data_IF_372793489666
#
_entry.id   IF_372793489666
#
_cell.length_a   1.000
_cell.length_b   1.000
_cell.length_c   1.000
_cell.angle_alpha   90.00
_cell.angle_beta   90.00
_cell.angle_gamma   90.00
#
_symmetry.space_group_name_H-M   'P 1'
#
loop_
_entity.id
_entity.type
_entity.pdbx_description
1 polymer ?
#
# COMPACT_ATOMS: atom_id res chain seq x y z
N UNK A 1 9.46 -28.33 -18.00
CA UNK A 1 9.31 -27.49 -18.47
C UNK A 1 8.92 -26.29 -19.30
N UNK A 2 7.64 -25.56 -19.38
CA UNK A 2 7.80 -24.91 -20.17
C UNK A 2 7.58 -23.57 -19.82
N UNK A 3 8.92 -22.97 -20.56
CA UNK A 3 9.26 -21.43 -20.41
C UNK A 3 9.13 -20.72 -21.65
N UNK A 4 7.56 -20.39 -21.78
CA UNK A 4 6.69 -20.14 -22.58
C UNK A 4 6.36 -18.53 -22.31
N UNK A 5 6.48 -18.07 -21.44
CA UNK A 5 6.30 -16.68 -21.52
C UNK A 5 5.46 -16.43 -20.03
N UNK A 6 5.08 -17.94 -19.67
CA UNK A 6 4.26 -17.71 -18.23
C UNK A 6 4.95 -17.68 -17.01
N UNK A 7 6.46 -17.57 -16.97
CA UNK A 7 7.26 -17.52 -16.05
C UNK A 7 7.22 -15.53 -16.24
N UNK A 8 7.32 -15.10 -17.32
CA UNK A 8 7.57 -13.58 -16.97
C UNK A 8 5.69 -13.05 -16.77
N UNK A 9 4.93 -13.61 -17.47
CA UNK A 9 3.45 -12.97 -16.63
C UNK A 9 3.28 -13.53 -15.45
N UNK A 10 4.18 -14.14 -14.77
CA UNK A 10 4.27 -14.49 -13.19
C UNK A 10 4.72 -13.44 -12.71
N UNK A 11 5.75 -13.76 -12.81
CA UNK A 11 6.58 -12.24 -12.30
C UNK A 11 5.93 -10.81 -12.33
N UNK A 12 6.03 -10.32 -13.61
CA UNK A 12 4.94 -9.23 -13.27
C UNK A 12 4.01 -9.20 -12.66
N UNK A 13 3.24 -10.07 -12.70
CA UNK A 13 1.93 -10.03 -11.84
C UNK A 13 2.02 -10.07 -10.57
N UNK A 14 3.49 -10.55 -9.95
CA UNK A 14 4.11 -11.15 -8.59
C UNK A 14 4.31 -9.17 -8.38
N UNK A 15 5.20 -8.46 -9.16
CA UNK A 15 5.21 -7.73 -8.94
C UNK A 15 4.57 -6.80 -8.61
N UNK A 16 3.33 -6.56 -9.51
CA UNK A 16 2.04 -5.87 -9.29
C UNK A 16 1.55 -5.70 -8.24
N UNK A 17 1.25 -7.51 -7.57
CA UNK A 17 0.77 -7.04 -6.35
C UNK A 17 1.75 -6.66 -5.04
N UNK A 18 3.09 -6.58 -5.01
CA UNK A 18 4.17 -6.21 -4.52
C UNK A 18 3.92 -4.77 -3.88
N UNK A 19 3.70 -4.03 -5.31
CA UNK A 19 4.09 -2.90 -5.45
C UNK A 19 2.57 -2.27 -4.91
N UNK A 20 1.52 -2.46 -5.42
CA UNK A 20 0.12 -2.82 -4.66
C UNK A 20 -0.24 -2.52 -2.76
N UNK A 21 0.64 -3.52 -2.53
CA UNK A 21 0.66 -4.24 -1.01
C UNK A 21 1.21 -2.31 -0.58
N UNK A 22 2.56 -2.38 -1.18
CA UNK A 22 2.92 -1.58 -0.85
C UNK A 22 2.54 0.08 -0.78
N UNK A 23 2.08 0.39 -1.78
CA UNK A 23 1.46 1.62 -2.04
C UNK A 23 0.03 1.66 -1.00
N UNK A 24 -0.69 0.18 -0.96
CA UNK A 24 -1.76 0.13 0.05
C UNK A 24 -1.17 0.76 1.48
N UNK A 25 -0.20 -0.40 1.85
CA UNK A 25 0.09 0.01 2.75
C UNK A 25 0.69 1.71 3.34
N UNK A 26 1.49 2.64 2.46
CA UNK A 26 1.93 3.46 2.87
C UNK A 26 0.71 3.99 2.57
N UNK A 27 -0.46 4.21 2.11
CA UNK A 27 -1.61 5.25 2.11
C UNK A 27 -2.29 4.94 3.09
N UNK A 28 -2.28 3.29 3.75
CA UNK A 28 -3.11 3.31 4.81
C UNK A 28 -2.17 4.34 6.25
N UNK A 29 -0.68 4.40 6.27
CA UNK A 29 -0.32 4.93 7.22
C UNK A 29 -0.80 6.77 6.83
N UNK A 30 -0.41 6.75 5.82
CA UNK A 30 -0.74 8.47 5.33
C UNK A 30 -2.50 8.57 6.19
N UNK A 31 -3.10 7.91 6.15
CA UNK A 31 -5.00 8.04 6.44
C UNK A 31 -4.84 7.46 7.93
N UNK A 32 -4.04 6.77 8.50
CA UNK A 32 -3.75 6.64 10.35
C UNK A 32 -3.19 8.25 10.71
N UNK A 33 -2.05 8.80 9.87
CA UNK A 33 -1.44 9.59 10.68
C UNK A 33 -2.57 10.89 10.73
N UNK A 34 -3.16 11.09 9.36
CA UNK A 34 -4.03 12.26 9.05
C UNK A 34 -4.95 11.75 9.72
N UNK A 35 -5.25 11.33 10.34
CA UNK A 35 -7.08 11.01 11.70
C UNK A 35 -6.10 11.25 13.00
N UNK A 36 -5.07 10.15 13.04
CA UNK A 36 -4.88 10.87 14.60
C UNK A 36 -4.31 12.40 14.51
N UNK A 37 -3.82 12.79 13.51
CA UNK A 37 -3.66 14.63 14.18
C UNK A 37 -4.41 15.04 14.07
N UNK A 38 -6.03 14.77 13.06
CA UNK A 38 -7.74 15.36 13.38
C UNK A 38 -7.91 15.43 14.53
N UNK A 39 -7.70 14.03 15.71
CA UNK A 39 -7.71 13.77 16.56
C UNK A 39 -7.33 14.83 17.68
N UNK A 40 -6.06 14.83 17.52
CA UNK A 40 -5.23 15.45 18.51
C UNK A 40 -5.69 16.87 18.57
N UNK A 41 -5.77 17.62 17.08
CA UNK A 41 -6.18 18.79 17.22
C UNK A 41 -7.98 18.98 18.08
N UNK A 42 -8.81 18.52 17.87
CA UNK A 42 -9.94 18.18 18.31
C UNK A 42 -9.91 18.32 19.86
N UNK A 43 -8.83 17.45 19.74
CA UNK A 43 -8.69 17.37 21.46
C UNK A 43 -8.25 18.33 22.16
N UNK A 44 -7.30 19.32 21.41
CA UNK A 44 -6.22 20.03 22.13
C UNK A 44 -7.05 21.44 21.65
N UNK A 45 -8.69 21.64 21.39
CA UNK A 45 -9.45 22.56 20.99
C UNK A 45 -9.91 23.38 22.78
N UNK A 46 -9.58 24.38 22.97
CA UNK A 46 -9.69 25.27 24.12
C UNK A 46 -11.16 25.04 24.60
#
# INVERSE_FOLDING_TARGET
>A
LYHDGNDRNLEQLMQGLSENAMTFRFASELFRKSHDLLRSAIRERP
#
